data_IF_231047480476
#
_entry.id   IF_231047480476
#
_cell.length_a   1.000
_cell.length_b   1.000
_cell.length_c   1.000
_cell.angle_alpha   90.00
_cell.angle_beta   90.00
_cell.angle_gamma   90.00
#
_symmetry.space_group_name_H-M   'P 1'
#
loop_
_entity.id
_entity.type
_entity.pdbx_description
1 polymer ?
#
# COMPACT_ATOMS: atom_id res chain seq x y z
N UNK A 1 -5.04 -0.90 28.22
CA UNK A 1 -4.24 0.06 28.05
C UNK A 1 -2.68 -0.65 27.06
N UNK A 2 -2.77 -1.70 26.51
CA UNK A 2 -1.94 -2.42 25.61
C UNK A 2 -1.58 -1.56 23.94
N UNK A 3 -2.76 -1.03 23.38
CA UNK A 3 -3.14 -0.90 22.12
C UNK A 3 -2.38 0.85 22.40
N UNK A 4 -2.77 1.62 23.31
CA UNK A 4 -1.92 2.83 23.87
C UNK A 4 -0.42 2.76 23.83
N UNK A 5 0.05 1.84 24.18
CA UNK A 5 1.33 1.76 24.36
C UNK A 5 2.36 1.49 23.13
N UNK A 6 1.47 0.57 22.19
CA UNK A 6 2.29 -0.49 21.30
C UNK A 6 2.25 0.15 20.26
N UNK A 7 1.16 1.49 20.13
CA UNK A 7 0.79 2.44 18.95
C UNK A 7 1.83 3.34 18.89
N UNK A 8 2.56 4.04 19.31
CA UNK A 8 3.41 4.73 19.37
C UNK A 8 5.39 3.84 18.86
N UNK A 9 5.13 2.81 19.21
CA UNK A 9 6.23 2.07 18.63
C UNK A 9 5.71 1.56 17.10
N UNK A 10 4.76 1.58 16.69
CA UNK A 10 4.71 1.47 15.28
C UNK A 10 4.57 2.87 14.31
N UNK A 11 4.64 3.70 14.52
CA UNK A 11 4.93 5.09 14.27
C UNK A 11 6.75 5.39 14.19
N UNK A 12 7.28 4.73 15.20
CA UNK A 12 8.39 5.21 15.50
C UNK A 12 9.15 4.17 14.55
N UNK A 13 8.39 2.73 14.24
CA UNK A 13 8.90 2.09 13.02
C UNK A 13 9.06 2.69 11.67
N UNK A 14 7.90 3.34 11.98
CA UNK A 14 8.17 4.37 9.79
C UNK A 14 9.03 5.39 9.77
N UNK A 15 9.54 5.97 10.37
CA UNK A 15 10.84 6.46 10.05
C UNK A 15 11.90 5.67 9.71
N UNK A 16 12.01 4.37 10.32
CA UNK A 16 13.15 3.24 8.94
C UNK A 16 12.43 3.17 7.80
N UNK A 17 11.03 2.98 7.30
CA UNK A 17 10.26 2.73 6.13
C UNK A 17 10.50 3.56 5.03
N UNK A 18 11.18 4.82 5.51
CA UNK A 18 11.47 5.06 4.10
C UNK A 18 12.49 5.53 3.53
N UNK A 19 13.62 4.27 3.85
CA UNK A 19 14.93 3.54 3.25
C UNK A 19 14.61 2.41 2.72
N UNK A 20 13.67 1.63 2.82
CA UNK A 20 13.15 0.56 1.97
C UNK A 20 11.85 0.39 1.63
N UNK A 21 11.02 1.91 1.64
CA UNK A 21 9.73 1.91 0.62
C UNK A 21 9.92 1.40 -0.63
N UNK A 22 9.46 0.67 -1.08
CA UNK A 22 9.53 -0.30 -2.27
C UNK A 22 8.66 0.88 -3.26
N UNK A 23 9.37 1.49 -4.34
CA UNK A 23 9.53 2.55 -4.71
C UNK A 23 7.79 2.45 -5.88
N UNK A 24 6.96 1.69 -5.93
CA UNK A 24 5.60 1.17 -6.30
C UNK A 24 4.44 1.89 -4.67
N UNK A 25 4.95 2.22 -3.59
CA UNK A 25 3.96 1.74 -2.49
C UNK A 25 4.28 3.53 -2.52
N UNK A 26 2.71 3.86 -3.63
CA UNK A 26 2.88 5.26 -3.19
C UNK A 26 1.93 6.27 -2.29
N UNK A 27 1.66 7.70 -1.81
CA UNK A 27 0.90 8.11 -1.22
C UNK A 27 -0.52 7.93 -0.90
N UNK A 28 -0.75 7.93 -2.60
CA UNK A 28 -2.26 7.32 -2.51
C UNK A 28 -2.49 5.73 -1.90
N UNK A 29 -1.48 4.76 -2.08
CA UNK A 29 -1.46 3.41 -1.46
C UNK A 29 -2.05 3.52 0.09
N UNK A 30 -0.64 4.52 0.80
CA UNK A 30 -0.98 4.42 1.88
C UNK A 30 -1.84 5.35 2.66
N UNK A 31 -3.09 5.80 1.73
CA UNK A 31 -4.10 6.52 2.50
C UNK A 31 -4.79 5.67 2.49
N UNK A 32 -5.69 4.96 1.48
CA UNK A 32 -6.55 4.07 1.55
C UNK A 32 -6.05 2.75 2.20
N UNK A 33 -4.72 1.76 2.27
CA UNK A 33 -4.17 1.38 3.60
C UNK A 33 -4.82 1.87 5.15
N UNK A 34 -4.69 3.24 4.99
CA UNK A 34 -4.91 3.63 6.59
C UNK A 34 -6.43 3.77 7.04
N UNK A 35 -6.97 4.29 5.79
CA UNK A 35 -8.39 3.81 5.77
C UNK A 35 -9.35 2.60 5.84
N UNK A 36 -8.61 1.81 5.65
CA UNK A 36 -8.67 -0.07 5.69
C UNK A 36 -8.24 0.26 7.03
N UNK A 37 -6.93 0.01 7.78
CA UNK A 37 -7.11 0.15 9.22
C UNK A 37 -7.90 0.41 10.03
N UNK A 38 -8.58 1.89 9.79
CA UNK A 38 -9.66 2.88 10.54
C UNK A 38 -10.83 2.30 10.70
N UNK A 39 -11.14 1.29 8.92
CA UNK A 39 -12.23 0.38 9.05
C UNK A 39 -12.66 -0.57 9.22
N UNK A 40 -11.08 -1.54 10.15
CA UNK A 40 -11.07 -2.50 10.93
C UNK A 40 -11.65 -1.83 12.19
N UNK A 41 -10.64 -1.29 12.73
CA UNK A 41 -10.48 -0.85 13.92
C UNK A 41 -12.35 -0.45 14.43
N UNK A 42 -13.36 0.11 13.46
CA UNK A 42 -14.47 0.07 13.41
C UNK A 42 -15.59 -0.42 13.70
N UNK A 43 -15.29 -1.69 12.72
CA UNK A 43 -15.80 -2.92 12.78
C UNK A 43 -15.48 -3.38 13.70
N UNK A 44 -14.55 -3.67 14.79
CA UNK A 44 -14.24 -4.56 15.84
C UNK A 44 -14.68 -3.82 17.02
N UNK A 45 -15.13 -2.28 16.96
CA UNK A 45 -15.54 -1.64 18.09
C UNK A 45 -17.29 -1.75 18.25
N UNK A 46 -17.90 -2.01 16.52
CA UNK A 46 -19.51 -2.70 16.70
C UNK A 46 -19.16 -3.91 16.65
N UNK A 47 -18.60 -4.86 16.91
CA UNK A 47 -18.89 -6.45 16.70
C UNK A 47 -20.46 -6.63 18.00
N UNK A 48 -21.12 -7.59 17.38
CA UNK A 48 -22.06 -7.62 18.27
C UNK A 48 -23.78 -6.30 18.38
N UNK A 49 -23.15 -5.59 17.70
CA UNK A 49 -24.29 -4.28 17.69
C UNK A 49 -25.51 -4.32 16.42
N UNK A 50 -26.10 -3.98 16.40
CA UNK A 50 -26.79 -3.73 14.76
C UNK A 50 -26.33 -3.21 13.88
N UNK A 51 -25.29 -2.33 14.05
CA UNK A 51 -24.34 -1.57 12.68
C UNK A 51 -23.01 -2.37 12.68
N UNK A 52 -22.67 -3.49 13.16
CA UNK A 52 -22.10 -4.38 12.55
C UNK A 52 -21.52 -4.72 11.23
N UNK A 53 -22.82 -5.13 10.60
CA UNK A 53 -22.88 -5.54 9.36
C UNK A 53 -22.34 -4.63 8.25
N UNK A 54 -22.72 -3.17 9.00
CA UNK A 54 -22.19 -1.70 8.16
C UNK A 54 -21.20 -2.00 8.23
N UNK A 55 -19.99 -1.81 9.24
CA UNK A 55 -18.77 -1.37 9.51
C UNK A 55 -18.40 -2.88 8.69
N UNK A 56 -18.59 -3.81 8.94
CA UNK A 56 -18.29 -4.95 8.22
C UNK A 56 -17.78 -5.17 6.86
N UNK A 57 -19.27 -4.69 6.24
CA UNK A 57 -19.18 -4.27 4.63
C UNK A 57 -17.87 -3.16 4.19
N UNK A 58 -18.24 -2.14 4.92
CA UNK A 58 -17.35 -1.26 4.72
C UNK A 58 -15.63 -1.69 4.92
N UNK A 59 -15.56 -2.04 5.88
CA UNK A 59 -14.04 -2.83 6.11
C UNK A 59 -13.90 -3.55 4.59
N UNK A 60 -14.67 -5.01 4.44
CA UNK A 60 -14.64 -5.77 3.22
C UNK A 60 -14.36 -5.11 1.53
N UNK A 61 -15.03 -3.91 1.58
CA UNK A 61 -14.83 -3.35 0.42
C UNK A 61 -13.91 -2.53 0.55
N UNK A 62 -12.67 -1.88 1.09
CA UNK A 62 -11.70 -1.41 1.50
C UNK A 62 -10.69 -2.27 1.12
N UNK A 63 -10.88 -3.32 1.79
CA UNK A 63 -10.12 -4.82 1.80
C UNK A 63 -9.88 -5.28 -0.37
N UNK A 64 -10.66 -5.12 -0.64
CA UNK A 64 -10.59 -5.18 -2.19
C UNK A 64 -10.31 -3.96 -3.02
N UNK A 65 -10.85 -2.57 -2.75
CA UNK A 65 -9.99 -1.59 -2.95
C UNK A 65 -8.16 -1.47 -3.31
N UNK A 66 -7.70 -1.59 -1.89
CA UNK A 66 -6.38 -1.62 -1.24
C UNK A 66 -5.74 -2.67 -2.49
N UNK A 67 -6.31 -4.02 -2.44
CA UNK A 67 -5.93 -5.34 -2.73
C UNK A 67 -5.72 -4.35 -4.52
N UNK A 68 -6.90 -4.34 -5.57
CA UNK A 68 -6.50 -3.99 -6.74
C UNK A 68 -6.06 -2.58 -7.04
N UNK A 69 -5.45 -1.39 -5.93
CA UNK A 69 -4.85 -0.35 -6.21
C UNK A 69 -3.30 -1.18 -6.44
N UNK A 70 -3.09 -1.49 -4.95
CA UNK A 70 -1.52 -2.50 -5.09
C UNK A 70 -1.14 -3.62 -6.20
N UNK A 71 -1.62 -4.18 -6.82
CA UNK A 71 -1.74 -4.75 -7.57
C UNK A 71 -1.85 -4.31 -9.00
N UNK A 72 -2.55 -3.12 -9.12
CA UNK A 72 -1.98 -2.27 -10.60
C UNK A 72 -0.85 -1.48 -10.52
N UNK A 73 -0.80 -0.92 -9.34
CA UNK A 73 0.33 0.34 -8.85
C UNK A 73 2.12 -1.01 -8.89
N UNK A 74 1.82 -1.91 -8.91
CA UNK A 74 2.92 -3.08 -8.62
C UNK A 74 3.10 -3.40 -10.43
N UNK A 75 2.25 -3.27 -10.66
CA UNK A 75 2.25 -3.47 -12.25
C UNK A 75 2.69 -3.11 -13.33
N UNK A 76 2.83 -1.45 -13.31
CA UNK A 76 2.61 0.33 -13.83
C UNK A 76 4.63 0.06 -13.16
N UNK A 77 4.94 -0.25 -12.16
CA UNK A 77 5.69 0.07 -11.56
C UNK A 77 7.16 -1.53 -12.41
N UNK A 78 6.59 -2.53 -12.61
CA UNK A 78 7.11 -3.65 -13.06
C UNK A 78 7.62 -3.05 -14.57
N UNK A 79 6.36 -2.26 -15.16
CA UNK A 79 6.84 -2.28 -16.76
C UNK A 79 7.53 -0.93 -16.79
N UNK A 80 7.44 0.17 -15.83
CA UNK A 80 9.03 1.05 -15.83
C UNK A 80 10.10 0.91 -16.01
N UNK A 81 10.14 -0.12 -15.06
CA UNK A 81 11.24 -0.85 -14.95
C UNK A 81 11.97 -1.63 -15.79
N UNK A 82 10.83 -2.57 -16.78
CA UNK A 82 10.90 -3.10 -18.13
C UNK A 82 11.52 -2.52 -18.78
N UNK A 83 10.97 -1.11 -19.75
CA UNK A 83 11.23 0.23 -20.09
C UNK A 83 12.58 1.10 -19.74
N UNK A 84 13.41 1.07 -18.71
CA UNK A 84 14.25 1.69 -18.51
C UNK A 84 15.16 1.00 -18.36
N UNK A 85 15.31 -0.42 -18.66
CA UNK A 85 16.22 -1.71 -18.82
C UNK A 85 16.42 -1.80 -20.00
N UNK A 86 15.37 -1.61 -20.44
CA UNK A 86 15.48 -1.77 -22.39
C UNK A 86 16.26 -0.81 -23.00
N UNK A 87 16.05 0.62 -22.56
CA UNK A 87 16.46 1.76 -22.74
C UNK A 87 17.67 2.18 -22.22
N UNK A 88 18.13 1.94 -21.08
CA UNK A 88 19.69 0.75 -20.78
C UNK A 88 20.47 0.23 -21.85
N UNK A 89 20.03 -0.72 -21.64
CA UNK A 89 20.46 -1.75 -22.93
C UNK A 89 20.83 -1.50 -24.63
N UNK A 90 20.07 -0.42 -24.96
CA UNK A 90 20.00 0.53 -25.96
C UNK A 90 20.80 1.43 -25.87
N UNK A 91 21.20 2.23 -24.80
CA UNK A 91 22.10 3.00 -24.86
C UNK A 91 23.90 2.41 -24.95
N UNK A 92 23.89 1.51 -24.33
CA UNK A 92 25.04 0.68 -24.14
C UNK A 92 25.48 -0.37 -25.12
N UNK A 93 24.63 -0.61 -26.41
CA UNK A 93 24.53 -1.24 -27.33
C UNK A 93 25.17 -0.06 -28.79
N UNK A 94 26.74 -0.70 -28.79
CA UNK A 94 27.41 -0.32 -30.06
C UNK A 94 26.74 -0.20 -31.36
N UNK A 95 25.56 -0.61 -31.77
CA UNK A 95 25.09 -1.09 -33.08
C UNK A 95 23.87 -0.04 -32.90
N UNK A 96 23.68 1.00 -32.03
CA UNK A 96 22.33 1.37 -31.86
C UNK A 96 22.81 3.27 -31.49
N UNK A 97 24.25 3.38 -31.03
CA UNK A 97 24.92 4.77 -31.21
C UNK A 97 25.33 5.32 -32.23
N UNK A 98 24.56 5.88 -33.07
CA UNK A 98 24.63 6.09 -34.15
C UNK A 98 23.94 7.59 -34.78
#
# INVERSE_FOLDING_TARGET
DYIREHSKEYFIKDQKYQKNTKEWFTHEIADIVDKKAKAYVQWQHHRGKIDENKYRNQYRMLVKTVKNKVEARQREYWEEISVDIENAVKDHDPATVF
#
